data_IF_162261793932
#
_entry.id   IF_162261793932
#
_cell.length_a   1.000
_cell.length_b   1.000
_cell.length_c   1.000
_cell.angle_alpha   90.00
_cell.angle_beta   90.00
_cell.angle_gamma   90.00
#
_symmetry.space_group_name_H-M   'P 1'
#
loop_
_entity.id
_entity.type
_entity.pdbx_description
1 polymer ?
#
# COMPACT_ATOMS: atom_id res chain seq x y z
N UNK A 1 -2.74 33.24 2.43
CA UNK A 1 -2.41 32.56 1.43
C UNK A 1 -3.35 32.80 0.31
N UNK A 2 -3.39 33.93 -0.53
CA UNK A 2 -3.87 33.88 -1.82
C UNK A 2 -3.23 32.70 -2.76
N UNK A 3 -3.81 31.70 -3.75
CA UNK A 3 -3.81 31.16 -4.64
C UNK A 3 -3.35 32.32 -5.69
N UNK A 4 -2.43 31.68 -6.40
CA UNK A 4 -1.25 32.24 -7.72
C UNK A 4 -2.11 32.37 -8.30
N UNK A 5 -3.03 33.28 -9.41
CA UNK A 5 -4.11 32.88 -10.14
C UNK A 5 -2.67 33.03 -11.79
N UNK A 6 -2.75 31.79 -11.97
CA UNK A 6 -2.43 30.80 -13.31
C UNK A 6 -2.42 29.64 -13.07
N UNK A 7 -2.25 28.97 -11.55
CA UNK A 7 -2.32 27.38 -11.39
C UNK A 7 -3.31 26.97 -12.39
N UNK A 8 -3.15 26.06 -13.49
CA UNK A 8 -3.99 25.05 -13.81
C UNK A 8 -4.43 24.14 -13.29
N UNK A 9 -5.77 24.70 -12.51
CA UNK A 9 -6.37 23.58 -11.94
C UNK A 9 -6.64 22.13 -12.32
N UNK A 10 -6.70 20.88 -11.54
CA UNK A 10 -7.07 19.48 -11.98
C UNK A 10 -8.38 20.06 -12.79
N UNK A 11 -9.36 20.80 -12.30
CA UNK A 11 -10.62 21.12 -12.72
C UNK A 11 -10.77 21.36 -14.07
N UNK A 12 -9.82 22.51 -14.40
CA UNK A 12 -9.36 23.24 -15.70
C UNK A 12 -9.22 21.97 -17.02
N UNK A 13 -7.97 21.39 -16.24
CA UNK A 13 -7.43 20.32 -17.05
C UNK A 13 -8.74 19.76 -17.44
N UNK A 14 -9.19 19.20 -16.89
CA UNK A 14 -10.30 17.97 -17.41
C UNK A 14 -11.20 18.78 -17.94
N UNK A 15 -11.70 19.96 -17.85
CA UNK A 15 -12.56 20.77 -19.46
C UNK A 15 -11.90 20.67 -20.25
N UNK A 16 -10.62 21.19 -20.44
CA UNK A 16 -9.44 20.98 -21.54
C UNK A 16 -9.70 19.78 -22.17
N UNK A 17 -9.60 18.48 -21.25
CA UNK A 17 -9.61 17.35 -21.67
C UNK A 17 -10.51 16.24 -21.60
N UNK A 18 -11.67 16.54 -22.14
CA UNK A 18 -13.26 15.61 -21.15
C UNK A 18 -13.04 14.35 -21.69
N UNK A 19 -12.02 13.34 -22.99
CA UNK A 19 -12.34 12.83 -23.61
C UNK A 19 -11.31 11.65 -22.50
N UNK A 20 -11.82 9.92 -22.18
CA UNK A 20 -11.51 9.43 -21.20
C UNK A 20 -11.33 8.15 -21.75
N UNK A 21 -9.99 7.25 -21.68
CA UNK A 21 -9.50 5.95 -21.59
C UNK A 21 -9.85 5.76 -19.96
N UNK A 22 -10.12 4.13 -20.23
CA UNK A 22 -10.24 3.81 -18.71
C UNK A 22 -9.57 2.44 -18.83
N UNK A 23 -8.91 2.21 -17.65
CA UNK A 23 -8.07 0.87 -17.70
C UNK A 23 -8.20 0.29 -15.87
N UNK A 24 -9.01 -1.11 -15.99
CA UNK A 24 -9.49 -1.04 -14.49
C UNK A 24 -8.35 -1.73 -14.31
N UNK A 25 -7.65 -1.18 -13.29
CA UNK A 25 -6.43 -1.67 -12.68
C UNK A 25 -6.11 -1.43 -10.78
N UNK A 26 -6.26 -1.94 -10.12
CA UNK A 26 -6.08 -1.55 -8.55
C UNK A 26 -4.73 -1.77 -8.64
N UNK A 27 -3.96 -2.52 -8.82
CA UNK A 27 -2.66 -3.17 -8.33
C UNK A 27 -1.72 -1.97 -9.49
N UNK A 28 -0.08 -1.82 -8.38
CA UNK A 28 0.61 -1.12 -8.95
C UNK A 28 1.06 -1.77 -9.94
N UNK A 29 1.83 -0.48 -10.81
CA UNK A 29 2.49 -1.19 -12.39
C UNK A 29 4.05 -1.48 -11.82
N UNK A 30 4.41 -2.58 -12.65
CA UNK A 30 6.13 -2.40 -12.59
C UNK A 30 6.08 -1.57 -13.58
N UNK A 31 8.19 -0.77 -12.57
CA UNK A 31 8.37 0.39 -13.50
C UNK A 31 8.30 0.18 -15.32
N UNK A 32 8.13 -1.15 -15.65
CA UNK A 32 8.50 -1.25 -16.92
C UNK A 32 6.89 -1.11 -17.55
N UNK A 33 6.19 -1.77 -16.84
CA UNK A 33 4.76 -1.18 -17.67
C UNK A 33 4.17 0.25 -17.31
N UNK A 34 4.69 0.39 -16.55
CA UNK A 34 4.47 2.41 -16.56
C UNK A 34 5.25 2.97 -17.40
N UNK A 35 6.68 2.84 -18.02
CA UNK A 35 7.19 3.73 -19.12
C UNK A 35 6.38 2.93 -19.76
N UNK A 36 6.30 1.95 -20.55
CA UNK A 36 5.25 1.61 -21.56
C UNK A 36 3.81 2.14 -21.97
N UNK A 37 3.33 1.84 -20.50
CA UNK A 37 1.70 3.03 -20.45
C UNK A 37 2.36 4.47 -21.06
N UNK A 38 3.20 5.31 -20.18
CA UNK A 38 3.83 6.66 -20.28
C UNK A 38 3.92 6.81 -21.84
N UNK A 39 4.89 5.86 -22.81
CA UNK A 39 5.46 5.97 -24.13
C UNK A 39 3.78 5.84 -24.87
N UNK A 40 3.13 4.89 -24.49
CA UNK A 40 1.83 4.82 -25.24
C UNK A 40 0.98 6.32 -25.39
N UNK A 41 0.47 6.60 -23.86
CA UNK A 41 -0.09 7.95 -23.82
C UNK A 41 0.76 8.99 -24.65
N UNK A 42 2.00 9.13 -24.61
CA UNK A 42 2.56 10.26 -25.40
C UNK A 42 2.68 10.02 -26.82
N UNK A 43 2.46 8.71 -27.48
CA UNK A 43 2.60 8.34 -28.68
C UNK A 43 1.08 9.14 -28.98
N UNK A 44 -0.19 8.55 -28.31
CA UNK A 44 -1.35 8.77 -28.69
C UNK A 44 -2.05 10.35 -28.78
N UNK A 45 -1.27 11.12 -27.85
CA UNK A 45 -1.39 12.41 -27.88
C UNK A 45 -0.53 13.17 -28.38
N UNK A 46 0.53 12.76 -29.13
CA UNK A 46 1.42 13.00 -30.14
C UNK A 46 1.76 14.87 -29.58
N UNK A 47 1.64 15.43 -30.19
CA UNK A 47 1.72 17.13 -29.72
C UNK A 47 0.61 17.61 -28.74
N UNK A 48 -0.23 16.69 -28.51
CA UNK A 48 -1.13 17.49 -27.63
C UNK A 48 -0.68 17.13 -26.49
N UNK A 49 -1.49 17.61 -24.70
CA UNK A 49 -1.68 17.27 -23.92
C UNK A 49 -2.41 16.24 -23.42
N UNK A 50 -1.94 15.49 -22.65
CA UNK A 50 -2.13 14.21 -21.86
C UNK A 50 -2.53 14.25 -20.32
N UNK A 51 -3.49 14.19 -19.42
CA UNK A 51 -3.47 14.03 -18.26
C UNK A 51 -3.87 12.82 -17.75
N UNK A 52 -3.43 11.94 -16.47
CA UNK A 52 -3.67 10.50 -15.90
C UNK A 52 -4.33 10.62 -14.51
N UNK A 53 -5.39 10.00 -13.91
CA UNK A 53 -5.96 10.38 -12.94
C UNK A 53 -6.18 8.99 -12.34
N UNK A 54 -6.08 9.04 -10.83
CA UNK A 54 -6.87 7.71 -10.38
C UNK A 54 -8.51 7.92 -10.40
N UNK A 55 -9.37 6.94 -10.73
CA UNK A 55 -10.82 7.39 -10.88
C UNK A 55 -11.28 7.45 -9.64
N UNK A 56 -11.94 7.96 -9.10
CA UNK A 56 -12.64 7.96 -7.89
C UNK A 56 -14.22 8.32 -7.89
N UNK A 57 -15.08 7.48 -6.60
CA UNK A 57 -16.53 6.79 -6.95
C UNK A 57 -16.97 5.74 -7.65
N UNK A 58 -17.64 5.64 -8.49
CA UNK A 58 -18.05 4.98 -10.04
C UNK A 58 -16.83 4.53 -10.37
N UNK A 59 -15.69 5.42 -10.90
CA UNK A 59 -14.63 4.73 -11.41
C UNK A 59 -13.19 4.61 -10.60
N UNK A 60 -13.94 3.96 -9.56
CA UNK A 60 -13.06 3.69 -8.27
C UNK A 60 -12.23 1.79 -9.10
N UNK A 61 -11.39 2.29 -8.77
CA UNK A 61 -10.50 0.78 -9.41
C UNK A 61 -9.93 1.03 -10.55
N UNK A 62 -10.02 2.27 -11.36
CA UNK A 62 -9.46 2.76 -12.68
C UNK A 62 -9.05 3.63 -12.65
N UNK A 63 -7.49 3.33 -13.41
CA UNK A 63 -6.81 4.70 -14.22
C UNK A 63 -7.13 5.29 -15.30
N UNK A 64 -7.85 6.44 -15.38
CA UNK A 64 -8.18 7.02 -15.75
C UNK A 64 -7.10 8.28 -16.56
N UNK A 65 -7.64 8.02 -18.23
CA UNK A 65 -6.14 8.85 -19.39
C UNK A 65 -7.34 9.94 -19.82
N UNK A 66 -7.11 11.10 -19.67
CA UNK A 66 -7.90 12.23 -20.03
C UNK A 66 -6.74 12.85 -21.43
N UNK A 67 -8.06 13.15 -22.69
CA UNK A 67 -7.03 13.60 -24.21
C UNK A 67 -7.83 14.18 -24.18
N UNK A 68 -7.51 15.45 -25.31
CA UNK A 68 -8.09 16.60 -25.68
C UNK A 68 -8.95 16.53 -26.98
N UNK A 69 -9.18 14.99 -27.10
CA UNK A 69 -10.26 14.51 -28.72
C UNK A 69 -10.96 12.71 -28.25
N UNK A 70 -12.01 12.99 -28.88
CA UNK A 70 -12.64 11.23 -29.06
C UNK A 70 -11.38 10.38 -29.20
N UNK A 71 -11.08 10.71 -30.87
CA UNK A 71 -10.10 9.96 -31.32
C UNK A 71 -8.75 9.33 -30.56
N UNK A 72 -8.37 10.39 -29.44
CA UNK A 72 -7.38 10.21 -29.07
C UNK A 72 -7.55 9.03 -27.66
N UNK A 73 -8.63 9.29 -27.06
CA UNK A 73 -9.05 8.56 -26.01
C UNK A 73 -9.76 6.90 -26.57
N UNK A 74 -10.20 6.97 -27.92
CA UNK A 74 -10.98 5.66 -28.26
C UNK A 74 -9.30 4.95 -28.68
N UNK A 75 -8.19 5.73 -29.21
CA UNK A 75 -6.97 4.80 -29.83
C UNK A 75 -6.28 4.40 -28.60
N UNK A 76 -6.20 5.23 -27.26
CA UNK A 76 -5.26 4.57 -26.31
C UNK A 76 -6.29 3.25 -25.36
N UNK A 77 -7.83 3.99 -25.61
CA UNK A 77 -8.17 2.23 -25.28
C UNK A 77 -8.33 0.94 -26.00
N UNK A 78 -7.82 1.20 -27.35
CA UNK A 78 -7.94 0.33 -28.06
C UNK A 78 -6.27 -0.55 -27.54
N UNK A 79 -5.46 0.37 -27.24
CA UNK A 79 -4.43 0.06 -26.84
C UNK A 79 -4.35 -0.74 -25.52
N UNK A 80 -4.73 -0.25 -24.76
CA UNK A 80 -5.29 -0.87 -23.30
C UNK A 80 -5.73 -2.41 -23.77
N UNK A 81 -6.99 -2.47 -24.25
CA UNK A 81 -7.42 -3.92 -25.11
C UNK A 81 -6.47 -4.94 -25.37
N UNK A 82 -5.74 -4.26 -26.40
CA UNK A 82 -4.71 -4.98 -27.30
C UNK A 82 -3.20 -5.40 -26.35
N UNK A 83 -2.98 -4.49 -25.53
CA UNK A 83 -1.35 -4.76 -24.87
C UNK A 83 -1.18 -6.08 -23.72
N UNK A 84 -2.66 -5.99 -23.53
CA UNK A 84 -2.99 -6.89 -21.96
C UNK A 84 -2.43 -5.92 -20.70
N UNK A 85 -1.81 -4.78 -20.63
CA UNK A 85 -1.22 -4.32 -19.76
C UNK A 85 -2.27 -4.66 -18.76
N UNK A 86 -3.93 -3.86 -18.68
CA UNK A 86 -4.51 -4.32 -17.31
C UNK A 86 -4.84 -5.93 -16.60
N UNK A 87 -4.12 -6.96 -17.18
CA UNK A 87 -3.89 -8.24 -16.65
C UNK A 87 -2.53 -8.96 -16.62
N UNK A 88 -1.58 -7.96 -16.75
CA UNK A 88 -0.23 -8.09 -16.20
C UNK A 88 -0.04 -8.56 -14.53
N UNK A 89 0.41 -9.31 -14.35
CA UNK A 89 0.97 -9.92 -12.73
C UNK A 89 1.47 -8.35 -12.02
N UNK A 90 0.80 -8.20 -10.90
CA UNK A 90 1.02 -7.61 -10.22
C UNK A 90 3.22 -7.32 -9.63
N UNK A 91 3.48 -6.22 -9.75
CA UNK A 91 4.89 -6.66 -9.46
C UNK A 91 5.23 -7.29 -7.76
N UNK A 92 6.13 -7.98 -7.67
CA UNK A 92 6.21 -8.45 -6.07
C UNK A 92 6.32 -7.33 -5.42
N UNK A 93 5.58 -6.88 -4.27
CA UNK A 93 6.20 -5.92 -3.38
C UNK A 93 6.47 -6.30 -2.15
N UNK A 94 7.89 -5.92 -2.02
CA UNK A 94 8.68 -6.67 -1.09
C UNK A 94 8.77 -8.02 -0.67
N UNK A 95 9.34 -8.11 -0.02
CA UNK A 95 9.85 -10.44 0.34
C UNK A 95 8.49 -10.77 0.54
N UNK A 96 8.94 -12.30 -0.12
CA UNK A 96 7.45 -13.05 -0.09
C UNK A 96 7.38 -13.52 1.66
N UNK A 97 5.93 -14.16 1.96
CA UNK A 97 5.92 -14.38 3.57
C UNK A 97 7.45 -15.39 3.86
N UNK A 98 7.67 -16.31 2.82
CA UNK A 98 8.91 -17.33 2.82
C UNK A 98 10.03 -16.64 3.19
N UNK A 99 9.98 -15.62 2.23
CA UNK A 99 11.45 -15.23 2.10
C UNK A 99 11.98 -14.15 3.41
N UNK A 100 10.75 -13.92 3.96
CA UNK A 100 11.07 -13.19 5.54
C UNK A 100 10.80 -14.27 6.46
N UNK A 101 10.27 -15.53 6.63
CA UNK A 101 10.47 -16.51 7.77
C UNK A 101 11.83 -17.18 7.58
N UNK A 102 12.59 -16.81 6.22
CA UNK A 102 14.00 -17.81 6.10
C UNK A 102 14.93 -16.79 6.24
N UNK A 103 14.69 -15.19 6.30
CA UNK A 103 15.36 -13.92 6.78
C UNK A 103 15.58 -13.65 8.23
N UNK A 104 14.48 -14.26 8.78
CA UNK A 104 14.49 -14.76 10.67
C UNK A 104 14.75 -15.61 11.05
N UNK A 105 15.03 -16.61 10.50
CA UNK A 105 15.50 -18.06 10.64
C UNK A 105 16.88 -17.76 10.61
N UNK A 106 17.42 -17.22 9.50
CA UNK A 106 19.01 -16.51 9.38
C UNK A 106 19.49 -16.06 10.52
N UNK A 107 18.01 -14.96 10.37
CA UNK A 107 19.04 -13.52 11.87
C UNK A 107 18.87 -14.49 13.43
N UNK A 108 17.51 -15.49 13.58
CA UNK A 108 18.18 -16.12 14.52
C UNK A 108 19.49 -17.64 14.52
N UNK A 109 19.14 -18.06 13.75
CA UNK A 109 20.62 -18.93 13.60
C UNK A 109 22.16 -18.04 14.03
N UNK A 110 22.04 -16.62 12.96
CA UNK A 110 23.15 -15.85 13.47
C UNK A 110 23.61 -15.65 15.25
N UNK A 111 22.32 -15.09 15.25
CA UNK A 111 22.35 -14.49 16.39
C UNK A 111 22.35 -15.88 17.82
N UNK A 112 22.23 -16.81 18.00
CA UNK A 112 22.04 -18.06 18.60
C UNK A 112 23.86 -18.45 18.51
N UNK A 113 24.15 -19.02 16.72
CA UNK A 113 25.70 -19.17 16.95
C UNK A 113 26.77 -18.65 16.96
N UNK A 114 26.54 -17.00 17.61
CA UNK A 114 27.60 -16.00 17.48
C UNK A 114 27.92 -15.55 19.42
N UNK A 115 26.67 -15.94 19.88
CA UNK A 115 26.07 -15.83 21.48
C UNK A 115 25.53 -13.71 20.99
N UNK A 116 25.51 -13.55 20.12
CA UNK A 116 24.86 -11.89 20.83
C UNK A 116 23.59 -11.73 20.25
N UNK A 117 22.43 -12.36 21.04
CA UNK A 117 20.95 -12.08 21.43
C UNK A 117 21.20 -11.67 22.42
N UNK A 118 21.80 -11.80 23.79
CA UNK A 118 22.23 -11.81 24.77
C UNK A 118 22.86 -10.08 24.62
N UNK A 119 23.87 -9.67 24.16
CA UNK A 119 24.55 -8.51 24.21
C UNK A 119 23.66 -7.53 23.23
N UNK A 120 22.74 -8.06 22.55
CA UNK A 120 21.82 -7.19 21.52
C UNK A 120 20.77 -6.35 22.13
N UNK A 121 20.10 -7.51 23.15
CA UNK A 121 19.24 -7.24 23.89
C UNK A 121 19.60 -6.46 25.34
N UNK A 122 20.71 -6.91 25.92
CA UNK A 122 20.94 -6.07 27.06
C UNK A 122 21.67 -4.55 26.79
N UNK A 123 22.25 -4.14 25.29
CA UNK A 123 22.27 -3.20 25.00
C UNK A 123 20.96 -2.05 24.56
N UNK A 124 19.64 -3.16 23.91
CA UNK A 124 18.43 -2.66 23.98
C UNK A 124 18.22 -1.99 24.88
N UNK A 125 18.01 -3.09 26.45
CA UNK A 125 17.41 -2.65 27.47
C UNK A 125 18.54 -1.87 27.82
N UNK A 126 19.37 -1.56 28.45
CA UNK A 126 19.89 -0.44 29.26
C UNK A 126 19.52 0.93 28.43
N UNK A 127 19.72 1.13 27.03
CA UNK A 127 19.30 2.32 26.40
C UNK A 127 17.73 2.58 26.93
N UNK A 128 17.49 1.73 26.72
CA UNK A 128 15.44 2.31 27.62
C UNK A 128 15.61 2.45 28.80
N UNK A 129 16.46 1.94 30.14
CA UNK A 129 16.20 2.29 31.39
C UNK A 129 17.17 3.00 31.50
N UNK A 130 18.19 3.75 30.51
CA UNK A 130 18.59 5.26 30.84
C UNK A 130 17.86 6.28 30.44
N UNK A 131 16.32 6.16 29.78
CA UNK A 131 15.54 6.65 29.66
C UNK A 131 15.18 7.15 28.00
N UNK A 132 16.04 6.28 27.21
CA UNK A 132 16.04 6.78 25.84
C UNK A 132 14.95 6.39 24.81
N UNK A 133 14.25 6.96 23.79
CA UNK A 133 13.85 6.42 23.38
C UNK A 133 13.83 5.19 22.27
N UNK A 134 13.01 4.89 21.68
CA UNK A 134 12.61 3.35 21.10
C UNK A 134 13.38 3.45 19.84
N UNK A 135 13.91 4.79 19.34
CA UNK A 135 14.90 4.50 17.71
C UNK A 135 16.08 4.50 18.63
N UNK A 136 16.10 5.67 19.47
CA UNK A 136 18.07 5.46 20.33
C UNK A 136 18.25 4.12 20.60
N UNK A 137 17.28 3.41 21.48
CA UNK A 137 17.52 2.21 22.22
C UNK A 137 17.76 0.93 20.98
N UNK A 138 17.01 0.80 20.07
CA UNK A 138 16.76 0.28 18.64
C UNK A 138 18.28 0.57 18.07
N UNK A 139 18.81 1.79 17.73
CA UNK A 139 20.25 2.18 17.39
C UNK A 139 21.15 1.32 18.21
N UNK A 140 21.29 1.57 19.35
CA UNK A 140 22.48 1.16 20.17
C UNK A 140 22.35 -0.59 20.45
N UNK A 141 21.07 -1.40 19.88
CA UNK A 141 21.27 -2.60 19.60
C UNK A 141 21.79 -2.44 18.23
N UNK A 142 21.79 -2.30 17.16
CA UNK A 142 22.14 -2.33 15.73
C UNK A 142 23.77 -2.09 16.07
N UNK A 143 24.39 -0.92 16.93
CA UNK A 143 25.89 -0.91 16.80
C UNK A 143 26.04 -2.06 17.69
N UNK A 144 25.62 -2.56 18.41
CA UNK A 144 26.57 -3.94 18.89
C UNK A 144 26.51 -4.86 18.01
N UNK A 145 25.32 -5.52 17.49
CA UNK A 145 24.80 -6.30 16.08
C UNK A 145 26.09 -6.10 15.04
N UNK A 146 26.16 -5.05 14.93
CA UNK A 146 27.30 -4.10 13.09
C UNK A 146 28.53 -4.96 14.57
N UNK A 147 28.95 -4.15 15.71
CA UNK A 147 30.40 -4.71 15.95
C UNK A 147 30.58 -6.01 15.92
N UNK A 148 29.53 -7.42 16.34
CA UNK A 148 30.00 -8.57 16.43
C UNK A 148 29.20 -8.75 15.04
N UNK A 149 29.79 -8.17 14.07
CA UNK A 149 29.94 -8.47 12.77
C UNK A 149 29.00 -9.04 11.63
N UNK A 150 27.59 -8.35 12.35
CA UNK A 150 26.58 -8.58 11.12
C UNK A 150 27.07 -7.51 10.01
N UNK A 151 26.73 -8.10 8.40
CA UNK A 151 26.37 -7.44 7.72
C UNK A 151 25.62 -5.89 7.40
N UNK A 152 25.92 -4.42 7.33
CA UNK A 152 24.97 -3.48 7.37
C UNK A 152 23.64 -3.43 7.08
N UNK A 153 23.48 -3.81 5.70
CA UNK A 153 22.46 -4.45 5.33
C UNK A 153 21.19 -5.21 5.67
N UNK A 154 21.87 -6.36 6.32
CA UNK A 154 21.06 -7.33 7.48
C UNK A 154 21.27 -6.77 9.08
N UNK A 155 21.82 -5.57 9.42
CA UNK A 155 21.78 -5.41 10.86
C UNK A 155 20.17 -5.14 11.52
N UNK A 156 19.53 -4.09 10.85
CA UNK A 156 18.28 -3.73 11.24
C UNK A 156 17.18 -4.75 11.09
N UNK A 157 16.88 -6.01 10.16
CA UNK A 157 16.07 -6.68 10.10
C UNK A 157 16.74 -8.00 11.27
N UNK A 158 18.20 -8.05 11.65
CA UNK A 158 18.53 -8.99 12.60
C UNK A 158 17.91 -8.75 13.67
N UNK A 159 18.16 -6.72 14.20
CA UNK A 159 17.75 -6.95 15.45
C UNK A 159 16.70 -6.71 15.62
N UNK A 160 15.65 -6.40 14.82
CA UNK A 160 14.49 -6.52 15.11
C UNK A 160 13.87 -7.86 15.41
N UNK A 161 13.95 -9.02 14.61
CA UNK A 161 13.97 -10.42 15.01
C UNK A 161 14.74 -11.11 16.21
N UNK A 162 15.83 -10.38 16.53
CA UNK A 162 16.33 -10.91 17.94
C UNK A 162 15.71 -10.32 19.01
N UNK A 163 14.80 -9.44 18.77
CA UNK A 163 14.40 -8.47 19.93
C UNK A 163 12.75 -9.06 20.30
N UNK A 164 12.19 -9.10 19.05
CA UNK A 164 10.78 -9.68 18.53
C UNK A 164 10.75 -11.15 19.33
N UNK A 165 11.78 -11.98 18.96
CA UNK A 165 12.08 -13.30 19.46
C UNK A 165 12.39 -13.16 21.13
N UNK A 166 13.34 -12.77 21.37
CA UNK A 166 13.64 -12.12 22.89
C UNK A 166 11.98 -11.95 23.75
N UNK A 167 11.27 -10.84 23.09
CA UNK A 167 9.90 -10.35 23.82
C UNK A 167 8.80 -11.46 23.71
N UNK A 168 9.16 -12.43 22.67
CA UNK A 168 8.38 -13.58 22.67
C UNK A 168 8.37 -14.85 23.91
N UNK A 169 9.73 -15.31 23.94
CA UNK A 169 10.24 -15.81 24.72
C UNK A 169 10.32 -15.61 26.41
N UNK A 170 11.02 -13.99 26.42
CA UNK A 170 11.13 -13.78 27.70
C UNK A 170 10.81 -12.35 27.92
N UNK A 171 9.53 -12.44 28.07
CA UNK A 171 8.48 -11.25 28.49
C UNK A 171 8.78 -10.24 29.26
N UNK A 172 9.07 -10.86 30.44
CA UNK A 172 9.44 -9.98 32.31
C UNK A 172 10.76 -9.58 31.67
N UNK A 173 11.50 -9.91 31.18
CA UNK A 173 12.89 -8.77 30.72
C UNK A 173 12.57 -7.30 29.71
N UNK A 174 11.32 -7.28 29.39
CA UNK A 174 11.29 -6.43 28.91
C UNK A 174 10.15 -5.17 29.74
N UNK A 175 9.15 -5.89 30.42
CA UNK A 175 8.49 -5.70 31.49
C UNK A 175 8.29 -4.22 32.26
N UNK A 176 9.89 -3.97 32.43
CA UNK A 176 10.52 -2.70 32.67
C UNK A 176 10.80 -1.53 31.85
N UNK A 177 10.79 -2.02 30.90
CA UNK A 177 11.66 -0.81 29.50
C UNK A 177 10.63 -0.43 28.57
N UNK A 178 9.36 -1.24 28.34
CA UNK A 178 8.49 -0.67 27.86
C UNK A 178 7.43 -0.36 28.45
N UNK A 179 7.08 0.92 27.54
CA UNK A 179 5.73 1.35 28.70
C UNK A 179 4.65 0.49 28.43
N UNK A 180 4.09 0.34 29.36
CA UNK A 180 2.75 -0.77 30.07
C UNK A 180 1.85 -0.18 28.62
N UNK A 181 1.80 -1.19 27.69
CA UNK A 181 0.56 -0.87 26.58
C UNK A 181 -0.46 -0.14 27.64
N UNK A 182 -0.90 1.57 27.81
CA UNK A 182 -2.03 1.09 28.15
C UNK A 182 -3.43 0.44 27.20
N UNK A 183 -4.07 -0.17 27.91
CA UNK A 183 -4.45 -1.57 27.48
C UNK A 183 -5.27 -0.92 26.69
N UNK A 184 -5.30 -1.90 24.72
CA UNK A 184 -6.22 -0.95 24.12
C UNK A 184 -7.48 -1.85 24.93
N UNK A 185 -8.32 -0.82 24.76
CA UNK A 185 -9.80 -1.56 25.09
C UNK A 185 -9.83 -1.98 24.24
N UNK A 186 -10.23 -3.19 24.76
CA UNK A 186 -10.62 -4.76 24.19
C UNK A 186 -11.92 -3.63 23.21
N UNK A 187 -12.31 -4.47 22.21
CA UNK A 187 -13.34 -3.82 21.58
C UNK A 187 -14.56 -4.59 22.13
N UNK A 188 -15.52 -3.32 22.99
CA UNK A 188 -16.10 -4.01 23.98
C UNK A 188 -17.04 -4.70 23.12
N UNK A 189 -17.38 -6.17 23.71
CA UNK A 189 -18.30 -7.14 23.16
C UNK A 189 -20.05 -6.38 23.04
N UNK A 190 -20.50 -6.41 22.37
CA UNK A 190 -22.26 -6.16 22.41
C UNK A 190 -22.43 -4.76 22.62
N UNK A 191 -22.53 -4.00 21.26
CA UNK A 191 -24.06 -3.20 21.45
C UNK A 191 -24.85 -3.56 20.14
N UNK A 192 -26.43 -3.47 19.91
CA UNK A 192 -26.94 -4.08 19.88
C UNK A 192 -27.02 -3.16 18.23
N UNK A 193 -27.03 -3.55 17.06
CA UNK A 193 -26.63 -3.16 15.96
C UNK A 193 -28.07 -2.59 15.96
N UNK A 194 -28.41 -1.00 16.14
CA UNK A 194 -29.58 -0.85 15.38
C UNK A 194 -30.23 -1.51 14.28
N UNK A 195 -31.58 -1.84 13.81
CA UNK A 195 -32.07 -2.27 12.93
C UNK A 195 -32.08 -1.38 12.05
N UNK A 196 -31.71 -1.71 10.91
CA UNK A 196 -32.25 -0.87 9.22
C UNK A 196 -33.35 -1.12 9.25
N UNK A 197 -33.93 -0.01 8.60
CA UNK A 197 -35.42 0.02 8.09
C UNK A 197 -35.24 -0.45 7.15
N UNK A 198 -36.02 -1.78 6.93
CA UNK A 198 -37.04 -2.43 5.86
C UNK A 198 -37.53 -1.31 5.03
N UNK A 199 -36.41 -1.54 3.54
CA UNK A 199 -36.86 -0.51 2.20
C UNK A 199 -38.12 -1.69 1.61
N UNK A 200 -38.99 -1.50 1.47
CA UNK A 200 -40.12 -2.22 0.51
C UNK A 200 -39.53 -1.75 -1.04
N UNK A 201 -39.52 -3.44 -1.18
CA UNK A 201 -39.55 -3.77 -2.88
C UNK A 201 -40.60 -2.81 -3.48
N UNK A 202 -40.58 -2.26 -4.29
CA UNK A 202 -41.67 -2.06 -4.89
C UNK A 202 -40.90 -1.36 -6.22
N UNK A 203 -40.05 -2.27 -7.31
CA UNK A 203 -40.26 -1.76 -8.65
C UNK A 203 -39.79 -3.10 -9.33
N UNK A 204 -39.97 -3.53 -10.71
CA UNK A 204 -39.69 -2.80 -12.05
C UNK A 204 -40.79 -1.97 -12.55
N UNK A 205 -41.21 -1.47 -13.58
CA UNK A 205 -42.38 -0.79 -14.39
C UNK A 205 -42.49 -1.74 -15.61
N UNK A 206 -43.38 -2.04 -15.68
CA UNK A 206 -44.63 -2.03 -17.25
C UNK A 206 -43.70 -2.53 -18.36
N UNK A 207 -44.21 -3.81 -18.65
CA UNK A 207 -44.00 -4.21 -19.73
C UNK A 207 -45.51 -3.73 -20.48
N UNK A 208 -45.54 -3.56 -22.15
CA UNK A 208 -46.73 -3.02 -23.03
C UNK A 208 -47.24 -4.44 -22.88
N UNK A 209 -48.45 -4.28 -23.05
CA UNK A 209 -49.41 -5.81 -23.16
C UNK A 209 -49.85 -5.20 -24.58
N UNK A 210 -49.45 -6.19 -25.74
CA UNK A 210 -50.39 -6.17 -26.68
C UNK A 210 -52.12 -6.39 -26.81
N UNK A 211 -53.41 -6.05 -27.22
CA UNK A 211 -53.83 -6.55 -26.84
C UNK A 211 -54.42 -7.81 -27.78
N UNK A 212 -55.86 -7.97 -27.50
CA UNK A 212 -56.78 -9.34 -28.15
C UNK A 212 -56.95 -8.69 -29.47
N UNK A 213 -56.82 -9.77 -30.53
CA UNK A 213 -57.40 -10.39 -31.82
C UNK A 213 -58.97 -11.09 -31.54
N UNK A 214 -59.88 -10.30 -32.08
CA UNK A 214 -61.20 -11.24 -32.28
C UNK A 214 -61.67 -9.92 -33.34
#
# INVERSE_FOLDING_TARGET
MGRRKGEDTIAARRRRMPYVAKMRREDPFKPEDAREVEAACRRVAAASEFMVLAGWREDSGYRIYHFTTWAKARAMQHWIDRSGIANRPMPKLGLTSEEIAEAKRRALEWGVRTGAVRDVVQAYRQARYSGDAELTSFNAACNVAAALGRSGGEVENTVRTLLDWARASYPDWFSRCEPVAEANPRPKAGQPRHALPVLDDEWPPSTPRLGPTF
#
